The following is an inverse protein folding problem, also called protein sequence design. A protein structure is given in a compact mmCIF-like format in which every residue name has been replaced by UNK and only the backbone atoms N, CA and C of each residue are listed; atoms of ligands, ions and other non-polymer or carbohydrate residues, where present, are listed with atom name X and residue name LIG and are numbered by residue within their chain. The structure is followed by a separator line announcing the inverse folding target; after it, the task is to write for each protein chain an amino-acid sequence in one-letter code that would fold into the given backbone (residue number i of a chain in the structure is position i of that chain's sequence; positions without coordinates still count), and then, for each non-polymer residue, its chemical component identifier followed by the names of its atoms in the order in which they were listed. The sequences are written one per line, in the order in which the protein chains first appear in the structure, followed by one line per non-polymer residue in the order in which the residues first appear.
data_IF_823576262504
#
_entry.id   IF_823576262504
#
_cell.length_a   1.000
_cell.length_b   1.000
_cell.length_c   1.000
_cell.angle_alpha   90.00
_cell.angle_beta   90.00
_cell.angle_gamma   90.00
#
_symmetry.space_group_name_H-M   'P 1'
#
loop_
_entity.id
_entity.type
_entity.pdbx_description
1 polymer ?
#
# COMPACT_ATOMS: atom_id res chain seq x y z
N UNK A 1 -5.97 7.75 9.45
CA UNK A 1 -4.52 7.91 8.57
C UNK A 1 -4.70 8.75 7.33
N UNK A 2 -4.86 9.77 6.64
CA UNK A 2 -4.29 9.38 5.47
C UNK A 2 -3.74 8.56 4.97
N UNK A 3 -4.31 8.12 3.62
CA UNK A 3 -3.53 7.23 2.68
C UNK A 3 -1.91 7.76 2.48
N UNK A 4 -1.72 9.30 1.96
CA UNK A 4 -0.60 10.15 1.55
C UNK A 4 0.30 10.21 2.65
N UNK A 5 -0.13 10.32 3.90
CA UNK A 5 1.22 10.00 5.03
C UNK A 5 1.51 9.16 5.51
N UNK A 6 0.35 7.93 5.36
CA UNK A 6 0.87 6.35 5.43
C UNK A 6 2.37 6.04 4.35
N UNK A 7 1.48 6.74 3.08
CA UNK A 7 2.74 6.35 2.06
C UNK A 7 3.70 7.16 2.36
N UNK A 8 4.17 8.65 2.91
CA UNK A 8 5.00 9.02 2.56
C UNK A 8 5.61 8.68 4.13
N UNK A 9 5.53 8.32 5.03
CA UNK A 9 6.09 7.38 6.28
C UNK A 9 6.97 6.07 5.93
N UNK A 10 6.52 5.34 4.90
CA UNK A 10 7.02 3.97 4.78
C UNK A 10 7.66 4.06 3.51
N UNK A 11 7.45 5.08 2.19
CA UNK A 11 8.65 5.70 1.83
C UNK A 11 9.90 6.52 2.06
N UNK A 12 9.77 6.96 3.26
CA UNK A 12 11.09 7.33 4.45
C UNK A 12 11.52 6.36 5.34
N UNK A 13 10.38 5.43 5.49
CA UNK A 13 10.93 4.79 6.84
C UNK A 13 11.77 3.10 6.05
N UNK A 14 11.67 2.91 4.57
CA UNK A 14 12.48 2.29 3.69
C UNK A 14 13.13 2.52 2.76
N UNK A 15 13.45 4.25 2.62
CA UNK A 15 14.13 4.40 1.43
C UNK A 15 13.97 4.20 0.39
N UNK A 16 12.79 4.16 -0.09
CA UNK A 16 12.64 3.21 -1.67
C UNK A 16 13.09 4.41 -2.55
N UNK A 17 13.24 5.56 -2.76
CA UNK A 17 14.15 6.26 -3.99
C UNK A 17 15.61 6.09 -3.36
N UNK A 18 16.31 5.04 -2.45
CA UNK A 18 18.11 4.81 -2.68
C UNK A 18 18.14 3.61 -3.61
N UNK A 19 17.05 2.76 -3.76
CA UNK A 19 17.21 1.70 -4.64
C UNK A 19 16.43 2.01 -6.34
N UNK A 20 17.47 1.64 -7.19
CA UNK A 20 16.77 1.52 -8.59
C UNK A 20 16.70 -0.48 -8.77
N UNK A 21 15.07 0.00 -8.57
CA UNK A 21 14.18 -1.41 -8.98
C UNK A 21 13.07 -1.49 -10.07
N UNK A 22 13.30 -2.65 -10.86
CA UNK A 22 12.38 -2.91 -12.31
C UNK A 22 11.46 -2.34 -11.71
N UNK A 23 10.71 -2.81 -10.08
CA UNK A 23 9.10 -2.40 -9.95
C UNK A 23 9.06 -0.94 -9.52
N UNK A 24 7.87 -0.34 -9.23
CA UNK A 24 7.49 0.54 -9.35
C UNK A 24 7.40 0.40 -7.36
N UNK A 25 8.07 1.16 -6.27
CA UNK A 25 8.20 1.21 -5.28
C UNK A 25 7.26 2.13 -5.01
N UNK A 26 6.23 2.45 -3.85
CA UNK A 26 5.30 3.37 -3.41
C UNK A 26 4.14 2.85 -3.53
N UNK A 27 3.32 3.61 -3.45
CA UNK A 27 1.76 4.02 -3.87
C UNK A 27 1.56 3.47 -5.67
N UNK A 28 1.19 1.95 -5.34
CA UNK A 28 0.56 1.44 -7.15
C UNK A 28 -0.53 1.96 -7.54
N UNK A 29 -1.51 1.99 -6.77
CA UNK A 29 -3.16 2.29 -7.23
C UNK A 29 -3.41 3.02 -6.05
N UNK A 30 -4.69 4.08 -6.62
CA UNK A 30 -5.85 4.72 -5.97
C UNK A 30 -5.26 6.18 -5.64
N UNK A 31 -6.63 6.97 -5.40
CA UNK A 31 -6.48 8.32 -4.84
C UNK A 31 -5.73 8.43 -2.91
N UNK A 32 -4.87 9.10 -3.21
CA UNK A 32 -4.05 9.26 -2.13
C UNK A 32 -4.81 9.99 -0.82
N UNK A 33 -6.28 10.65 -1.27
CA UNK A 33 -6.97 11.69 -0.50
C UNK A 33 -8.08 9.88 0.33
N UNK A 34 -7.71 9.42 1.10
CA UNK A 34 -8.69 8.32 1.26
C UNK A 34 -8.18 8.36 3.06
N UNK A 35 -9.05 7.81 3.61
CA UNK A 35 -9.06 7.64 5.24
C UNK A 35 -8.26 5.78 5.40
N UNK A 36 -7.39 5.63 6.11
CA UNK A 36 -7.25 4.15 6.24
C UNK A 36 -6.57 4.14 7.97
N UNK A 37 -8.13 2.94 8.00
CA UNK A 37 -8.16 2.63 9.23
C UNK A 37 -7.66 1.06 9.60
N UNK A 38 -7.80 0.26 8.41
CA UNK A 38 -6.93 -0.98 8.52
C UNK A 38 -6.29 -1.44 7.24
N UNK A 39 -5.10 -2.00 7.82
CA UNK A 39 -4.30 -2.30 6.69
C UNK A 39 -3.88 -4.01 6.09
N UNK A 40 -4.23 -4.59 5.23
CA UNK A 40 -3.95 -6.18 4.93
C UNK A 40 -1.95 -5.70 4.43
N UNK A 41 -1.97 -7.02 4.74
CA UNK A 41 -0.26 -7.39 4.28
C UNK A 41 -0.14 -8.44 3.60
N UNK A 42 0.68 -8.72 2.22
CA UNK A 42 0.55 -9.86 1.36
C UNK A 42 1.90 -10.11 1.01
N UNK A 43 1.95 -10.95 0.41
CA UNK A 43 3.32 -11.15 -0.52
C UNK A 43 3.29 -11.00 -2.03
N UNK A 44 2.07 -11.27 -2.45
CA UNK A 44 1.47 -11.01 -4.08
C UNK A 44 0.59 -9.95 -4.03
N UNK A 45 0.42 -9.04 -4.87
CA UNK A 45 -0.87 -8.37 -5.31
C UNK A 45 -1.82 -9.48 -6.21
N UNK A 46 -1.75 -10.56 -5.89
CA UNK A 46 -2.85 -11.71 -6.48
C UNK A 46 -4.66 -11.17 -6.59
N UNK A 47 -5.09 -11.54 -7.67
CA UNK A 47 -6.79 -11.13 -7.73
C UNK A 47 -7.21 -11.79 -6.24
N UNK A 48 -6.86 -13.00 -5.95
CA UNK A 48 -7.45 -13.84 -4.61
C UNK A 48 -7.13 -12.82 -3.37
N UNK A 49 -5.71 -12.33 -3.53
CA UNK A 49 -5.08 -11.46 -2.24
C UNK A 49 -5.96 -10.16 -2.31
N UNK A 50 -6.66 -9.50 -2.99
CA UNK A 50 -7.22 -8.85 -3.33
C UNK A 50 -8.67 -8.84 -2.85
N UNK A 51 -9.45 -9.74 -3.05
CA UNK A 51 -10.50 -10.73 -2.83
C UNK A 51 -10.48 -10.67 -1.17
N UNK A 52 -10.03 -11.35 -0.51
CA UNK A 52 -9.69 -11.55 0.81
C UNK A 52 -9.41 -10.58 1.43
N UNK A 53 -8.51 -9.29 0.77
CA UNK A 53 -8.36 -8.08 1.75
C UNK A 53 -9.41 -7.51 1.72
N UNK A 54 -10.59 -7.12 0.57
CA UNK A 54 -11.75 -6.71 0.21
C UNK A 54 -12.90 -7.54 1.32
N UNK A 55 -13.07 -9.04 1.62
CA UNK A 55 -13.72 -9.63 2.26
C UNK A 55 -13.67 -9.35 4.03
N UNK A 56 -12.05 -9.25 4.06
CA UNK A 56 -12.12 -8.76 5.54
C UNK A 56 -11.90 -7.30 5.92
N UNK A 57 -12.68 -6.36 5.02
CA UNK A 57 -12.54 -4.69 5.15
C UNK A 57 -11.67 -3.87 5.26
N UNK A 58 -10.22 -4.00 4.42
CA UNK A 58 -9.20 -3.57 4.78
C UNK A 58 -9.35 -2.11 3.50
N UNK A 59 -8.86 -0.95 4.20
CA UNK A 59 -8.55 0.03 3.07
C UNK A 59 -7.82 0.50 2.28
N UNK A 60 -6.93 -0.69 3.09
CA UNK A 60 -4.96 -0.42 1.54
C UNK A 60 -4.96 -2.13 1.76
N UNK A 61 -4.49 -2.69 1.10
CA UNK A 61 -3.41 -3.78 0.70
C UNK A 61 -1.91 -3.67 0.69
#
# INVERSE_FOLDING_TARGET
MELSELVARYNQRLRVDDYEDAATNGLQVGPADREVQRAAFAVDAAVATVEEAVDWGADVL
#
